data_IF_053998514347
#
_entry.id   IF_053998514347
#
_cell.length_a   1.000
_cell.length_b   1.000
_cell.length_c   1.000
_cell.angle_alpha   90.00
_cell.angle_beta   90.00
_cell.angle_gamma   90.00
#
_symmetry.space_group_name_H-M   'P 1'
#
loop_
_entity.id
_entity.type
_entity.pdbx_description
1 polymer ?
#
# COMPACT_ATOMS: atom_id res chain seq x y z
N UNK A 1 6.43 18.95 9.51
CA UNK A 1 6.82 17.66 8.30
C UNK A 1 5.07 17.15 9.05
N UNK A 2 4.27 16.95 7.78
CA UNK A 2 3.05 16.08 7.71
C UNK A 2 3.34 14.85 8.87
N UNK A 3 2.64 14.57 9.89
CA UNK A 3 2.73 13.35 10.52
C UNK A 3 1.14 13.24 10.42
N UNK A 4 1.24 11.93 8.99
CA UNK A 4 0.01 11.03 9.16
C UNK A 4 -0.79 11.05 10.14
N UNK A 5 -1.95 10.46 10.52
CA UNK A 5 -2.57 9.89 11.55
C UNK A 5 -2.87 9.15 11.37
N UNK A 6 -2.25 7.52 11.24
CA UNK A 6 -2.32 6.08 10.96
C UNK A 6 -2.25 5.80 12.27
N UNK A 7 -1.74 6.70 13.71
CA UNK A 7 -1.03 5.85 14.64
C UNK A 7 0.11 5.10 14.60
N UNK A 8 0.88 4.79 13.40
CA UNK A 8 2.28 4.37 13.23
C UNK A 8 3.07 5.33 11.94
N UNK A 9 4.34 5.07 11.84
CA UNK A 9 5.04 5.89 11.17
C UNK A 9 5.41 5.25 9.91
N UNK A 10 4.87 5.28 8.91
CA UNK A 10 5.02 5.54 7.25
C UNK A 10 6.54 5.13 6.88
N UNK A 11 6.99 4.25 5.95
CA UNK A 11 7.92 4.44 5.25
C UNK A 11 8.51 5.84 4.87
N UNK A 12 9.51 6.24 4.56
CA UNK A 12 9.76 7.66 4.24
C UNK A 12 9.50 7.72 2.54
N UNK A 13 9.88 6.60 1.51
CA UNK A 13 9.15 6.82 0.14
C UNK A 13 8.30 6.52 0.12
N UNK A 14 7.23 6.09 0.67
CA UNK A 14 5.62 5.92 0.73
C UNK A 14 5.07 7.42 1.06
N UNK A 15 5.90 8.07 2.20
CA UNK A 15 5.17 9.69 2.23
C UNK A 15 5.47 10.53 1.32
N UNK A 16 6.59 10.33 0.76
CA UNK A 16 7.17 11.03 -0.60
C UNK A 16 6.24 10.77 -1.56
N UNK A 17 5.21 9.40 -2.10
CA UNK A 17 4.62 9.41 -2.98
C UNK A 17 3.62 9.99 -2.84
N UNK A 18 2.79 9.96 -1.17
CA UNK A 18 1.33 10.01 -0.85
C UNK A 18 1.41 12.29 -1.05
N UNK A 19 2.83 12.50 -0.65
CA UNK A 19 3.05 14.18 -0.81
C UNK A 19 2.68 14.56 -2.65
N UNK A 20 3.47 13.53 -3.41
CA UNK A 20 3.33 13.91 -4.87
C UNK A 20 2.29 13.54 -5.45
N UNK A 21 1.43 12.81 -4.89
CA UNK A 21 0.05 12.17 -5.03
C UNK A 21 -0.78 13.61 -4.56
N UNK A 22 -0.95 14.26 -3.96
CA UNK A 22 -1.14 15.93 -3.35
C UNK A 22 -2.53 15.15 -3.23
N UNK A 23 -3.62 15.60 -3.71
CA UNK A 23 -5.15 15.54 -3.52
C UNK A 23 -5.77 14.89 -4.74
N UNK A 24 -4.98 14.10 -5.81
CA UNK A 24 -5.60 13.08 -6.55
C UNK A 24 -6.24 11.91 -5.44
N UNK A 25 -7.67 11.25 -5.99
CA UNK A 25 -8.39 10.37 -5.29
C UNK A 25 -7.57 9.12 -5.70
N UNK A 26 -6.48 8.89 -5.99
CA UNK A 26 -5.48 7.78 -6.14
C UNK A 26 -4.92 7.84 -7.31
N UNK A 27 -3.48 6.36 -7.70
CA UNK A 27 -2.72 6.46 -8.59
C UNK A 27 -3.13 5.09 -9.02
N UNK A 28 -3.35 5.14 -10.62
CA UNK A 28 -3.32 3.95 -11.24
C UNK A 28 -1.65 4.07 -11.99
N UNK A 29 -1.26 2.16 -11.62
CA UNK A 29 -0.02 2.41 -12.35
C UNK A 29 -0.43 1.78 -14.17
N UNK A 30 0.00 2.65 -14.83
CA UNK A 30 -0.05 2.12 -16.05
C UNK A 30 -1.56 1.64 -16.84
N UNK A 31 -1.40 0.78 -17.41
CA UNK A 31 -2.88 0.14 -18.12
C UNK A 31 -3.10 -1.14 -17.34
N UNK A 32 -2.57 -1.30 -15.59
CA UNK A 32 -2.48 -2.81 -15.27
C UNK A 32 -3.63 -2.91 -14.63
N UNK A 33 -4.47 -2.47 -14.48
CA UNK A 33 -4.98 -2.13 -12.98
C UNK A 33 -5.20 -1.64 -11.85
N UNK A 34 -4.11 -1.99 -11.60
CA UNK A 34 -3.19 -1.67 -10.12
C UNK A 34 -3.20 0.06 -9.57
N UNK A 35 -4.28 0.50 -8.35
CA UNK A 35 -4.61 1.16 -8.03
C UNK A 35 -4.35 1.51 -6.47
N UNK A 36 -3.35 2.68 -6.30
CA UNK A 36 -2.91 3.17 -4.92
C UNK A 36 -3.85 3.94 -5.03
N UNK A 37 -4.22 3.66 -3.54
CA UNK A 37 -5.17 4.77 -2.63
C UNK A 37 -4.50 6.15 -2.11
N UNK A 38 -5.19 7.26 -1.90
CA UNK A 38 -4.91 8.50 -1.35
C UNK A 38 -5.05 8.09 -0.07
N UNK A 39 -4.33 9.29 0.82
CA UNK A 39 -4.16 9.47 2.35
C UNK A 39 -5.57 9.50 3.14
N UNK A 40 -6.94 9.59 2.30
CA UNK A 40 -7.74 9.93 2.83
C UNK A 40 -8.80 8.00 2.48
N UNK A 41 -8.54 7.70 1.67
CA UNK A 41 -8.74 6.78 1.23
C UNK A 41 -8.13 5.68 2.48
N UNK A 42 -6.72 5.20 2.27
CA UNK A 42 -6.45 4.44 2.99
C UNK A 42 -6.74 4.20 4.30
N UNK A 43 -7.55 5.17 5.32
CA UNK A 43 -7.77 4.50 6.63
C UNK A 43 -9.22 3.85 6.21
N UNK A 44 -9.84 4.51 5.54
CA UNK A 44 -11.07 3.90 5.10
C UNK A 44 -11.10 2.06 4.60
N UNK A 45 -10.55 1.64 3.74
CA UNK A 45 -9.97 0.58 3.34
C UNK A 45 -9.40 -0.01 4.27
N UNK A 46 -8.34 0.16 4.95
CA UNK A 46 -7.57 -0.92 6.08
C UNK A 46 -8.73 -1.06 7.06
N UNK A 47 -9.94 -0.17 7.99
CA UNK A 47 -10.77 -0.12 8.24
C UNK A 47 -11.91 -1.18 7.45
N UNK A 48 -12.13 -1.05 6.48
CA UNK A 48 -13.29 -1.98 5.80
C UNK A 48 -13.30 -3.67 5.81
N UNK A 49 -11.82 -3.62 5.15
CA UNK A 49 -11.19 -4.98 5.19
C UNK A 49 -11.06 -5.32 6.52
N UNK A 50 -10.46 -4.29 7.56
CA UNK A 50 -10.29 -5.03 8.95
C UNK A 50 -8.71 -5.26 8.75
N UNK A 51 -7.82 -4.56 8.33
CA UNK A 51 -6.63 -5.51 7.84
C UNK A 51 -5.80 -5.34 9.51
N UNK A 52 -6.15 -4.18 10.15
CA UNK A 52 -5.23 -4.09 11.54
C UNK A 52 -5.74 -5.47 12.31
N UNK A 53 -6.88 -5.89 12.15
CA UNK A 53 -7.18 -7.38 12.75
C UNK A 53 -6.83 -8.78 12.90
N UNK A 54 -6.29 -8.98 11.37
CA UNK A 54 -5.68 -10.05 10.84
C UNK A 54 -4.35 -9.86 10.35
N UNK A 55 -4.02 -8.75 9.70
CA UNK A 55 -2.75 -8.03 10.08
C UNK A 55 -2.13 -7.07 10.77
N UNK A 56 -2.14 -6.51 12.09
CA UNK A 56 -1.72 -5.55 12.55
C UNK A 56 -0.31 -4.99 12.30
N UNK A 57 0.92 -5.62 11.71
CA UNK A 57 2.02 -5.01 11.34
C UNK A 57 1.66 -4.48 10.10
N UNK A 58 0.64 -4.89 9.03
CA UNK A 58 0.64 -4.36 7.68
C UNK A 58 0.06 -3.08 7.54
N UNK A 59 -0.17 -2.64 6.34
CA UNK A 59 -1.01 -1.54 5.96
C UNK A 59 -1.46 -1.41 4.52
N UNK A 60 -2.55 -1.82 3.90
CA UNK A 60 -3.35 -1.52 3.03
C UNK A 60 -3.07 -0.46 2.39
N UNK A 61 -2.26 -0.05 1.21
CA UNK A 61 -1.87 0.98 0.85
C UNK A 61 -2.46 0.83 -1.41
N UNK A 62 -2.93 0.03 -1.54
CA UNK A 62 -3.80 -0.36 -3.22
C UNK A 62 -4.01 -1.59 -3.21
N UNK A 63 -4.28 -1.94 -4.34
CA UNK A 63 -5.30 -3.10 -4.79
C UNK A 63 -5.05 -3.47 -6.03
N UNK A 64 -5.29 -3.72 -6.46
CA UNK A 64 -5.36 -5.15 -7.95
C UNK A 64 -6.39 -6.02 -7.86
N UNK A 65 -7.93 -5.85 -8.04
CA UNK A 65 -8.96 -7.00 -8.06
C UNK A 65 -8.81 -7.78 -6.72
N UNK A 66 -8.36 -8.72 -6.36
CA UNK A 66 -9.04 -9.45 -5.30
C UNK A 66 -7.19 -9.39 -4.63
N UNK A 67 -6.64 -9.17 -5.49
CA UNK A 67 -5.13 -8.72 -4.62
C UNK A 67 -5.00 -7.26 -3.90
N UNK A 68 -4.36 -7.58 -2.48
CA UNK A 68 -3.94 -6.16 -1.83
C UNK A 68 -2.50 -6.44 -1.90
N UNK A 69 -2.12 -4.46 -2.01
CA UNK A 69 -0.64 -4.10 -2.06
C UNK A 69 -0.62 -3.46 -0.18
N UNK A 70 0.26 -3.95 0.62
CA UNK A 70 0.30 -3.72 1.72
C UNK A 70 2.11 -2.82 2.48
N UNK A 71 2.50 -2.44 2.73
CA UNK A 71 3.61 -2.22 3.67
C UNK A 71 3.54 -2.13 5.19
N UNK A 72 4.94 -2.81 5.48
CA UNK A 72 5.21 -2.81 7.28
C UNK A 72 4.87 -1.51 7.62
N UNK A 73 4.02 -1.65 8.65
CA UNK A 73 4.35 -0.29 9.76
C UNK A 73 5.50 -0.18 10.63
N UNK A 74 5.80 1.10 11.08
CA UNK A 74 7.30 1.20 11.69
C UNK A 74 8.02 0.26 11.10
N UNK A 75 8.11 -0.39 9.56
CA UNK A 75 8.97 -1.01 8.93
C UNK A 75 10.02 -0.19 7.52
N UNK A 76 10.82 -1.20 7.58
CA UNK A 76 11.28 -0.94 5.99
C UNK A 76 10.19 -0.50 4.77
N UNK A 77 10.56 0.64 3.58
CA UNK A 77 10.12 1.13 2.62
C UNK A 77 9.17 -0.49 1.52
N UNK A 78 9.48 -1.53 2.29
CA UNK A 78 9.19 -3.18 1.07
C UNK A 78 7.60 -3.03 0.73
N UNK A 79 7.26 -3.15 -0.01
CA UNK A 79 6.02 -3.34 -0.67
C UNK A 79 5.57 -5.12 -0.56
N UNK A 80 4.57 -5.35 0.24
CA UNK A 80 3.97 -6.77 0.36
C UNK A 80 2.75 -6.94 -0.80
N UNK A 81 2.54 -8.04 -1.03
CA UNK A 81 1.29 -8.23 -1.49
C UNK A 81 0.41 -9.37 -0.86
N UNK A 82 -0.88 -9.38 -0.85
CA UNK A 82 -1.41 -10.44 -0.08
C UNK A 82 -3.07 -10.61 -1.07
N UNK A 83 -3.57 -11.72 -1.01
CA UNK A 83 -4.90 -11.70 -1.22
C UNK A 83 -5.97 -11.34 -0.30
N UNK A 84 -6.75 -10.33 -0.68
CA UNK A 84 -7.56 -9.98 0.46
C UNK A 84 -8.63 -11.29 1.15
N UNK A 85 -9.19 -12.22 0.41
CA UNK A 85 -10.02 -13.17 0.81
C UNK A 85 -8.89 -14.63 2.07
N UNK A 86 -7.65 -14.20 1.96
CA UNK A 86 -6.65 -14.86 2.60
C UNK A 86 -5.46 -14.09 3.92
N UNK A 87 -6.31 -12.87 4.17
CA UNK A 87 -5.19 -12.31 5.21
C UNK A 87 -5.67 -13.30 6.23
N UNK A 88 -4.49 -13.01 7.89
CA UNK A 88 -4.18 -13.95 8.72
C UNK A 88 -4.13 -15.51 8.44
N UNK A 89 -4.26 -15.88 6.99
CA UNK A 89 -4.08 -16.94 6.66
C UNK A 89 -2.62 -17.40 5.54
N UNK A 90 -2.56 -16.67 4.55
CA UNK A 90 -1.21 -16.43 3.58
C UNK A 90 -0.37 -15.37 4.22
N UNK A 91 0.88 -16.09 4.40
CA UNK A 91 2.35 -15.12 4.42
C UNK A 91 2.39 -13.67 3.26
N UNK A 92 2.44 -12.68 3.80
CA UNK A 92 2.46 -11.03 3.27
C UNK A 92 4.05 -11.72 2.13
N UNK A 93 3.67 -11.72 0.76
CA UNK A 93 5.15 -11.93 -0.02
C UNK A 93 5.45 -10.40 -0.69
N UNK A 94 6.83 -10.88 -0.60
CA UNK A 94 7.69 -8.86 -0.08
C UNK A 94 7.51 -8.96 -2.08
N UNK A 95 7.19 -8.22 -2.67
CA UNK A 95 7.36 -7.87 -4.12
C UNK A 95 8.30 -6.96 -4.81
N UNK A 96 8.16 -5.84 -4.08
CA UNK A 96 9.05 -4.40 -4.31
C UNK A 96 10.08 -3.70 -2.67
N UNK A 97 10.90 -3.32 -2.71
CA UNK A 97 11.75 -2.55 -1.87
C UNK A 97 11.34 -1.69 -1.59
N UNK A 98 10.68 -0.70 -2.62
CA UNK A 98 10.67 0.68 -2.40
C UNK A 98 9.02 0.73 -3.06
N UNK A 99 7.72 1.81 -2.79
CA UNK A 99 7.15 2.38 -3.84
C UNK A 99 7.14 2.34 -5.25
N UNK A 100 8.31 3.38 -5.26
CA UNK A 100 9.08 3.66 -6.45
C UNK A 100 9.27 2.74 -7.17
N UNK A 101 10.31 1.64 -6.74
CA UNK A 101 11.11 0.32 -7.28
C UNK A 101 9.63 -0.48 -8.23
N UNK A 102 8.09 -0.52 -6.88
CA UNK A 102 7.26 -1.24 -7.63
C UNK A 102 6.57 -0.73 -8.95
N UNK A 103 6.38 0.43 -8.78
CA UNK A 103 5.79 1.77 -9.98
C UNK A 103 6.55 1.19 -11.22
N UNK A 104 8.19 0.89 -10.35
CA UNK A 104 8.97 1.02 -12.10
C UNK A 104 9.26 -0.04 -12.68
N UNK A 105 8.93 -1.34 -11.71
CA UNK A 105 8.82 -2.88 -12.18
C UNK A 105 7.42 -2.88 -13.26
N UNK A 106 6.61 -2.69 -12.30
CA UNK A 106 5.28 -2.97 -13.06
C UNK A 106 5.09 -1.90 -14.60
N UNK A 107 5.66 -0.52 -14.46
CA UNK A 107 5.65 0.07 -15.71
C UNK A 107 6.88 -0.30 -16.74
N UNK A 108 7.97 -1.10 -16.36
CA UNK A 108 8.74 -2.01 -17.50
C UNK A 108 8.43 -3.03 -17.76
N UNK A 109 7.68 -3.80 -17.43
CA UNK A 109 6.75 -5.12 -18.12
C UNK A 109 6.07 -4.41 -19.28
N UNK A 110 5.42 -3.51 -19.64
CA UNK A 110 4.83 -3.11 -20.51
C UNK A 110 5.84 -3.06 -22.31
#
# INVERSE_FOLDING_TARGET
>A
MHEYDFGFSLPKGYQVFLDDLGDQPGYDIGETGICLYAKEDLTERNQTYQIDEDEPDFFMIGQDGDLAYFLKKNGDDSIYENDLGALGSLEMQKVAESIADFINQILQEE
#
